data_IF_011199125639
#
_entry.id   IF_011199125639
#
_cell.length_a   1.000
_cell.length_b   1.000
_cell.length_c   1.000
_cell.angle_alpha   90.00
_cell.angle_beta   90.00
_cell.angle_gamma   90.00
#
_symmetry.space_group_name_H-M   'P 1'
#
loop_
_entity.id
_entity.type
_entity.pdbx_description
1 polymer ?
#
# COMPACT_ATOMS: atom_id res chain seq x y z
N UNK A 1 -3.84 -36.82 7.87
CA UNK A 1 -4.08 -35.22 8.27
C UNK A 1 -2.36 -34.63 8.12
N UNK A 2 -2.13 -33.47 7.37
CA UNK A 2 -0.63 -33.21 7.06
C UNK A 2 -1.09 -31.83 7.66
N UNK A 3 -0.23 -31.44 8.57
CA UNK A 3 0.29 -29.52 8.76
C UNK A 3 1.42 -28.66 8.08
N UNK A 4 1.25 -28.30 7.48
CA UNK A 4 2.46 -26.82 6.95
C UNK A 4 1.99 -25.75 7.87
N UNK A 5 3.29 -25.10 8.61
CA UNK A 5 3.04 -24.09 9.32
C UNK A 5 4.10 -23.03 8.21
N UNK A 6 3.85 -22.03 7.72
CA UNK A 6 4.61 -20.81 7.33
C UNK A 6 4.27 -19.47 6.96
N UNK A 7 5.13 -18.56 7.12
CA UNK A 7 4.29 -17.08 6.58
C UNK A 7 3.04 -16.75 7.04
N UNK A 8 3.18 -17.44 8.54
CA UNK A 8 1.85 -16.16 9.44
C UNK A 8 0.54 -17.08 8.92
N UNK A 9 1.14 -18.22 8.35
CA UNK A 9 -0.54 -18.96 8.31
C UNK A 9 0.01 -20.40 8.46
N UNK A 10 -0.96 -21.50 8.90
CA UNK A 10 -1.11 -22.75 8.66
C UNK A 10 -1.69 -23.65 7.83
N UNK A 11 -1.54 -24.53 6.63
CA UNK A 11 -2.34 -25.16 5.91
C UNK A 11 -2.52 -26.69 6.45
N UNK A 12 -3.68 -27.15 6.36
CA UNK A 12 -4.28 -28.60 6.73
C UNK A 12 -4.55 -29.59 5.55
N UNK A 13 -3.88 -30.58 5.12
CA UNK A 13 -4.27 -31.22 3.96
C UNK A 13 -5.05 -32.56 4.18
N UNK A 14 -6.00 -33.12 4.62
CA UNK A 14 -6.80 -33.98 4.42
C UNK A 14 -7.33 -34.74 3.24
N UNK A 15 -7.12 -36.02 2.91
CA UNK A 15 -7.54 -36.59 1.40
C UNK A 15 -7.69 -35.81 0.42
N UNK A 16 -6.30 -35.55 -0.17
CA UNK A 16 -6.10 -34.34 -0.79
C UNK A 16 -6.81 -32.76 -1.51
N UNK A 17 -7.71 -32.91 -0.02
CA UNK A 17 -8.25 -31.39 0.27
C UNK A 17 -6.89 -30.71 0.57
N UNK A 18 -7.30 -29.23 0.62
CA UNK A 18 -6.54 -28.70 1.71
C UNK A 18 -7.00 -27.43 1.98
N UNK A 19 -6.58 -26.84 3.25
CA UNK A 19 -7.23 -25.84 3.65
C UNK A 19 -6.40 -24.84 4.40
N UNK A 20 -6.05 -23.50 4.31
CA UNK A 20 -5.33 -22.37 4.87
C UNK A 20 -6.25 -21.62 5.93
N UNK A 21 -5.14 -21.49 7.09
CA UNK A 21 -6.05 -21.16 8.42
C UNK A 21 -4.79 -19.65 8.92
N UNK A 22 -5.41 -18.43 8.91
CA UNK A 22 -4.72 -17.64 9.52
C UNK A 22 -5.33 -16.40 10.39
N UNK A 23 -4.71 -15.71 11.45
CA UNK A 23 -5.20 -14.79 12.07
C UNK A 23 -5.44 -13.94 11.14
N UNK A 24 -6.53 -12.72 11.11
CA UNK A 24 -6.91 -11.40 10.31
C UNK A 24 -5.94 -10.42 11.15
N UNK A 25 -5.29 -10.05 11.36
CA UNK A 25 -4.44 -9.28 12.34
C UNK A 25 -5.43 -8.05 12.10
N UNK A 26 -5.52 -7.18 13.52
CA UNK A 26 -6.25 -6.11 13.71
C UNK A 26 -6.91 -5.45 14.60
N UNK A 27 -7.88 -5.14 14.26
CA UNK A 27 -8.66 -4.55 15.91
C UNK A 27 -9.34 -5.83 16.05
N UNK A 28 -10.05 -7.28 15.59
CA UNK A 28 -10.82 -8.18 15.60
C UNK A 28 -9.47 -9.15 14.67
N UNK A 29 -8.83 -9.65 15.81
CA UNK A 29 -7.88 -10.69 15.67
C UNK A 29 -9.38 -12.19 15.97
N UNK A 30 -9.08 -12.47 14.48
CA UNK A 30 -9.56 -13.79 14.49
C UNK A 30 -9.36 -14.53 13.64
N UNK A 31 -9.35 -15.97 13.91
CA UNK A 31 -8.80 -17.10 13.35
C UNK A 31 -9.69 -17.18 12.00
N UNK A 32 -9.92 -17.23 10.66
CA UNK A 32 -10.40 -17.60 9.61
C UNK A 32 -9.50 -18.66 9.17
N UNK A 33 -10.33 -19.49 8.02
CA UNK A 33 -10.05 -20.67 7.48
C UNK A 33 -10.95 -21.06 6.13
N UNK A 34 -10.05 -21.02 5.28
CA UNK A 34 -10.76 -20.91 4.08
C UNK A 34 -10.24 -22.56 3.19
N UNK A 35 -11.28 -23.27 2.27
CA UNK A 35 -10.10 -23.73 1.30
C UNK A 35 -9.76 -23.42 0.32
N UNK A 36 -8.73 -24.35 0.36
CA UNK A 36 -7.07 -23.82 -0.91
C UNK A 36 -7.27 -24.32 -1.49
N UNK A 37 -6.43 -24.40 -3.10
CA UNK A 37 -6.22 -25.76 -4.06
C UNK A 37 -4.44 -25.81 -3.97
N UNK A 38 -4.25 -26.83 -4.07
CA UNK A 38 -2.65 -27.58 -4.35
C UNK A 38 -1.98 -26.12 -4.91
N UNK A 39 -2.24 -25.63 -5.49
CA UNK A 39 -1.47 -24.58 -6.38
C UNK A 39 -1.22 -23.40 -6.20
N UNK A 40 -2.22 -23.02 -5.23
CA UNK A 40 -2.55 -21.79 -4.13
C UNK A 40 -1.22 -22.16 -3.29
N UNK A 41 -1.54 -23.39 -2.73
CA UNK A 41 -0.27 -23.86 -1.51
C UNK A 41 0.97 -23.87 -2.15
N UNK A 42 0.92 -24.35 -3.36
CA UNK A 42 2.71 -24.23 -3.30
C UNK A 42 3.00 -22.72 -4.35
N UNK A 43 2.18 -22.03 -4.35
CA UNK A 43 1.91 -20.23 -4.62
C UNK A 43 2.87 -19.49 -3.26
N UNK A 44 1.80 -19.83 -2.28
CA UNK A 44 2.14 -19.32 -0.52
C UNK A 44 3.03 -20.16 -0.26
N UNK A 45 3.97 -20.87 0.01
CA UNK A 45 4.92 -21.24 0.53
C UNK A 45 6.58 -20.87 -0.73
N UNK A 46 5.58 -20.35 -1.71
CA UNK A 46 7.25 -19.98 -2.54
C UNK A 46 7.91 -18.41 -1.72
N UNK A 47 6.39 -17.42 -1.30
CA UNK A 47 7.25 -16.18 -0.71
C UNK A 47 6.31 -15.48 0.02
N UNK A 48 6.74 -14.68 1.23
CA UNK A 48 5.93 -14.00 2.38
C UNK A 48 4.83 -13.14 1.37
N UNK A 49 5.13 -12.51 0.09
CA UNK A 49 4.71 -11.69 -0.94
C UNK A 49 3.43 -12.84 -1.30
N UNK A 50 3.65 -13.78 -2.29
CA UNK A 50 3.01 -14.73 -2.54
C UNK A 50 2.06 -15.11 -1.60
N UNK A 51 1.83 -15.58 -0.40
CA UNK A 51 1.24 -15.53 0.34
C UNK A 51 0.46 -14.68 0.70
N UNK A 52 0.56 -13.82 1.10
CA UNK A 52 -0.12 -11.87 1.36
C UNK A 52 -1.02 -12.51 -0.36
N UNK A 53 -1.31 -12.26 -1.80
CA UNK A 53 -1.46 -12.50 -2.58
C UNK A 53 -2.72 -13.56 -2.18
N UNK A 54 -2.38 -14.99 -1.79
CA UNK A 54 -3.34 -15.75 -1.45
C UNK A 54 -4.48 -15.48 -1.09
N UNK A 55 -3.70 -14.87 0.39
CA UNK A 55 -4.76 -14.54 1.39
C UNK A 55 -6.09 -13.65 0.93
N UNK A 56 -5.23 -12.59 0.12
CA UNK A 56 -6.17 -11.41 -0.02
C UNK A 56 -7.18 -12.35 -1.53
N UNK A 57 -7.01 -13.03 -2.23
CA UNK A 57 -7.48 -13.63 -3.02
C UNK A 57 -8.45 -14.82 -2.31
N UNK A 58 -8.54 -15.39 -1.31
CA UNK A 58 -9.30 -16.03 -0.27
C UNK A 58 -9.90 -14.94 0.37
N UNK A 59 -10.02 -14.18 0.59
CA UNK A 59 -10.86 -12.84 1.56
C UNK A 59 -11.96 -12.45 0.70
N UNK A 60 -11.38 -11.98 -0.53
CA UNK A 60 -12.25 -10.81 -1.44
C UNK A 60 -12.66 -11.55 -2.73
N UNK A 61 -11.83 -12.79 -2.83
CA UNK A 61 -12.85 -13.69 -4.04
C UNK A 61 -12.03 -13.43 -5.45
N UNK A 62 -11.12 -12.31 -5.42
CA UNK A 62 -10.57 -11.75 -6.69
C UNK A 62 -9.05 -11.50 -6.54
N UNK A 63 -8.26 -11.72 -7.45
CA UNK A 63 -7.24 -11.46 -7.81
C UNK A 63 -6.69 -10.02 -7.68
N UNK A 64 -5.47 -9.92 -6.47
CA UNK A 64 -5.18 -8.56 -6.69
C UNK A 64 -4.11 -8.57 -7.64
N UNK A 65 -4.15 -8.01 -9.27
CA UNK A 65 -3.92 -7.29 -10.26
C UNK A 65 -3.02 -6.82 -9.89
N UNK A 66 -1.75 -6.88 -10.75
CA UNK A 66 -0.32 -5.77 -10.40
C UNK A 66 -1.45 -4.31 -10.61
N UNK A 67 -2.02 -4.11 -11.42
CA UNK A 67 -2.72 -3.10 -11.77
C UNK A 67 -4.04 -2.50 -10.50
N UNK A 68 -4.55 -3.58 -9.76
CA UNK A 68 -5.43 -3.62 -8.59
C UNK A 68 -4.56 -2.60 -7.48
N UNK A 69 -3.37 -3.34 -7.02
CA UNK A 69 -2.47 -2.56 -6.28
C UNK A 69 -1.79 -1.17 -6.72
N UNK A 70 -1.48 -1.01 -8.14
CA UNK A 70 -1.36 0.00 -8.65
C UNK A 70 -2.05 1.46 -8.57
N UNK A 71 -3.12 0.74 -8.98
CA UNK A 71 -4.42 1.59 -8.54
C UNK A 71 -5.05 1.71 -6.99
N UNK A 72 -5.07 1.26 -6.37
CA UNK A 72 -5.07 1.18 -4.88
C UNK A 72 -4.07 1.91 -4.32
N UNK A 73 -2.62 1.78 -4.93
CA UNK A 73 -1.84 2.59 -4.93
C UNK A 73 -1.45 4.13 -5.03
N UNK A 74 -2.16 4.36 -6.04
CA UNK A 74 -2.86 5.98 -6.78
C UNK A 74 -3.70 6.33 -6.20
N UNK A 75 -4.38 5.99 -5.85
CA UNK A 75 -5.81 6.55 -5.07
C UNK A 75 -5.65 6.69 -3.74
N UNK A 76 -4.58 5.92 -2.99
CA UNK A 76 -3.92 6.37 -1.71
C UNK A 76 -3.33 7.45 -1.95
N UNK A 77 -2.57 8.10 -2.82
CA UNK A 77 -1.19 8.80 -2.77
C UNK A 77 -2.29 10.29 -3.42
N UNK A 78 -3.34 9.98 -4.29
CA UNK A 78 -4.10 10.91 -4.55
C UNK A 78 -5.02 11.40 -3.74
N UNK A 79 -5.18 10.51 -2.86
CA UNK A 79 -6.30 10.73 -1.88
C UNK A 79 -5.25 11.47 -0.43
N UNK A 80 -4.13 11.45 -0.38
CA UNK A 80 -3.29 11.74 0.78
C UNK A 80 -1.73 12.10 -0.03
N UNK A 81 -2.01 13.42 -0.77
CA UNK A 81 -0.85 13.79 -1.42
C UNK A 81 0.20 13.94 -0.84
N UNK A 82 0.32 14.63 0.04
CA UNK A 82 1.59 15.08 1.31
C UNK A 82 2.33 13.58 1.33
N UNK A 83 1.92 12.61 1.15
CA UNK A 83 2.54 11.08 1.80
C UNK A 83 3.57 10.90 0.28
N UNK A 84 3.81 11.70 -1.02
CA UNK A 84 4.23 11.48 -1.96
C UNK A 84 5.81 12.44 -1.15
N UNK A 85 6.01 13.26 -1.07
CA UNK A 85 7.02 13.89 -0.44
C UNK A 85 7.78 13.06 0.46
N UNK A 86 7.51 11.73 1.00
CA UNK A 86 8.45 11.37 1.64
C UNK A 86 9.45 10.55 0.73
N UNK A 87 8.75 9.93 -0.40
CA UNK A 87 9.50 9.44 -1.52
C UNK A 87 9.29 9.28 -2.44
N UNK A 88 9.56 10.80 -3.82
CA UNK A 88 9.10 10.99 -4.37
C UNK A 88 9.31 10.40 -5.86
N UNK A 89 10.68 9.68 -5.32
CA UNK A 89 11.26 9.08 -6.54
C UNK A 89 10.50 7.67 -7.10
N UNK A 90 10.12 7.06 -5.99
CA UNK A 90 9.79 5.84 -5.76
C UNK A 90 8.12 5.85 -6.42
N UNK A 91 7.56 6.88 -5.55
CA UNK A 91 6.14 7.26 -5.81
C UNK A 91 5.61 7.38 -7.34
N UNK A 92 6.82 8.40 -8.58
CA UNK A 92 6.77 8.97 -9.77
C UNK A 92 6.60 7.71 -10.48
N UNK A 93 6.98 6.32 -10.46
CA UNK A 93 7.24 5.24 -11.16
C UNK A 93 5.48 5.10 -11.15
N UNK A 94 4.54 5.49 -10.66
CA UNK A 94 3.41 5.12 -10.21
C UNK A 94 2.22 6.07 -11.22
N UNK A 95 2.73 6.87 -11.63
CA UNK A 95 2.12 8.34 -11.95
C UNK A 95 2.90 9.06 -13.20
N UNK A 96 1.87 9.71 -14.11
CA UNK A 96 2.49 10.31 -15.45
C UNK A 96 3.17 11.53 -15.16
N UNK A 97 4.44 11.71 -15.40
CA UNK A 97 4.88 13.25 -15.33
C UNK A 97 3.90 14.12 -14.93
N UNK A 98 3.08 14.60 -15.57
CA UNK A 98 1.88 15.57 -15.42
C UNK A 98 0.80 15.71 -14.27
N UNK A 99 0.28 14.01 -13.88
CA UNK A 99 -0.39 13.39 -12.71
C UNK A 99 0.19 13.66 -11.67
N UNK A 100 1.84 13.13 -11.59
CA UNK A 100 2.87 13.25 -10.69
C UNK A 100 3.07 14.88 -10.16
N UNK A 101 3.27 16.07 -11.29
CA UNK A 101 3.36 17.43 -10.72
C UNK A 101 2.23 17.98 -9.87
N UNK A 102 1.13 17.52 -10.50
CA UNK A 102 0.05 18.34 -9.95
C UNK A 102 -0.23 17.71 -8.57
N UNK A 103 -0.01 16.64 -8.57
CA UNK A 103 -0.19 15.85 -7.28
C UNK A 103 1.02 16.42 -6.19
N UNK A 104 2.45 16.87 -6.59
CA UNK A 104 3.07 17.64 -5.88
C UNK A 104 2.59 18.99 -5.47
N UNK A 105 2.47 19.45 -6.15
CA UNK A 105 1.69 20.94 -6.16
C UNK A 105 0.47 20.95 -5.25
N UNK A 106 -0.23 20.19 -4.89
CA UNK A 106 -1.70 19.60 -3.95
C UNK A 106 -0.89 19.24 -2.43
N UNK A 107 0.30 18.20 -3.05
CA UNK A 107 0.87 17.92 -1.68
C UNK A 107 1.31 19.37 -0.51
N UNK A 108 2.45 19.91 -1.46
CA UNK A 108 3.02 21.30 -0.85
C UNK A 108 1.89 22.49 -0.17
N UNK A 109 0.63 22.65 -1.26
CA UNK A 109 -0.63 23.42 -0.96
C UNK A 109 -1.26 23.05 0.39
N UNK A 110 -1.05 21.70 0.60
CA UNK A 110 -1.79 20.70 1.78
C UNK A 110 -0.82 21.04 2.96
N UNK A 111 0.29 20.68 2.82
CA UNK A 111 1.30 21.06 4.29
C UNK A 111 1.40 22.40 4.21
N UNK A 112 1.42 23.37 3.16
CA UNK A 112 0.96 24.57 3.07
C UNK A 112 -0.40 25.26 4.21
N UNK A 113 -0.70 23.87 4.69
CA UNK A 113 -2.07 24.94 5.17
C UNK A 113 -1.87 25.40 6.91
N UNK A 114 -1.81 26.91 6.98
CA UNK A 114 -1.46 27.45 7.82
C UNK A 114 -2.01 27.08 9.35
N UNK A 115 -2.07 26.25 9.96
CA UNK A 115 -2.40 25.38 11.41
C UNK A 115 -1.82 26.23 12.77
N UNK A 116 -0.36 26.46 12.05
CA UNK A 116 0.26 26.71 13.33
C UNK A 116 1.50 28.53 13.34
N UNK A 117 1.12 28.75 11.82
CA UNK A 117 2.02 29.86 11.29
C UNK A 117 1.56 31.25 11.81
N UNK A 118 -0.17 31.35 11.89
CA UNK A 118 -0.93 32.79 11.86
C UNK A 118 0.09 33.08 13.86
N UNK A 119 0.45 32.75 14.45
CA UNK A 119 0.87 33.04 15.86
C UNK A 119 1.77 33.41 15.62
N UNK A 120 3.21 33.45 14.95
CA UNK A 120 3.72 34.56 14.47
C UNK A 120 3.97 35.49 13.32
N UNK A 121 3.43 36.19 13.29
CA UNK A 121 3.42 37.84 12.96
C UNK A 121 4.07 38.03 11.75
N UNK A 122 2.67 38.72 11.07
CA UNK A 122 2.52 39.12 9.82
C UNK A 122 3.90 39.64 9.24
N UNK A 123 4.61 38.79 8.00
CA UNK A 123 5.76 39.52 7.53
C UNK A 123 5.14 40.02 6.03
N UNK A 124 4.83 41.24 5.34
CA UNK A 124 4.71 41.59 4.57
C UNK A 124 5.08 41.29 2.90
N UNK A 125 4.30 40.97 2.44
CA UNK A 125 3.79 41.04 0.97
C UNK A 125 5.10 41.58 0.33
N UNK A 126 6.30 41.20 0.04
CA UNK A 126 7.46 41.45 -1.21
C UNK A 126 8.99 41.37 -1.04
N UNK A 127 9.09 40.12 -2.09
CA UNK A 127 10.01 39.88 -2.69
C UNK A 127 10.16 38.72 -3.45
N UNK A 128 9.93 38.76 -4.57
CA UNK A 128 10.02 37.61 -5.51
C UNK A 128 11.80 37.86 -5.47
N UNK A 129 12.47 36.72 -4.90
CA UNK A 129 13.87 37.09 -5.56
C UNK A 129 14.84 34.66 -5.66
N UNK A 130 14.57 34.62 -6.53
CA UNK A 130 15.79 33.95 -7.32
C UNK A 130 15.88 32.35 -6.63
N UNK A 131 15.49 31.20 -6.96
CA UNK A 131 15.82 29.87 -6.70
C UNK A 131 17.22 30.01 -7.76
N UNK A 132 18.71 30.09 -7.59
CA UNK A 132 19.34 29.72 -8.32
C UNK A 132 19.71 28.48 -7.72
N UNK A 133 19.62 27.77 -9.57
CA UNK A 133 19.89 26.33 -10.05
C UNK A 133 21.09 26.49 -10.40
N UNK A 134 22.66 26.26 -9.30
CA UNK A 134 24.02 25.78 -9.67
C UNK A 134 24.11 24.67 -8.64
N UNK A 135 24.97 23.75 -8.46
CA UNK A 135 25.62 22.90 -9.26
C UNK A 135 24.85 21.72 -9.89
#
# INVERSE_FOLDING_TARGET
MNQIKGNGFIITEENGNYTMCWMTGGFQDREVTYPVSKELVDKALRSEQDAYEVELFLQTGEWVTKESKEVAGQNYFRSSPVRILVNPSSIKRLFSNQEFEELIQKAFSSELKPTELDAIGKVDNNNILKMDLIE
#
